data_IF_390454996087
#
_entry.id   IF_390454996087
#
_cell.length_a   1.000
_cell.length_b   1.000
_cell.length_c   1.000
_cell.angle_alpha   90.00
_cell.angle_beta   90.00
_cell.angle_gamma   90.00
#
_symmetry.space_group_name_H-M   'P 1'
#
loop_
_entity.id
_entity.type
_entity.pdbx_description
1 polymer ?
#
# COMPACT_ATOMS: atom_id res chain seq x y z
N UNK A 1 -16.29 -16.08 4.00
CA UNK A 1 -16.76 -15.12 2.96
C UNK A 1 -15.66 -14.12 2.47
N UNK A 2 -14.71 -14.47 1.20
CA UNK A 2 -14.46 -12.95 0.94
C UNK A 2 -15.12 -12.13 -0.07
N UNK A 3 -14.53 -10.66 0.71
CA UNK A 3 -15.48 -9.34 0.24
C UNK A 3 -15.16 -9.07 -1.06
N UNK A 4 -16.07 -8.79 -1.73
CA UNK A 4 -15.76 -8.38 -3.81
C UNK A 4 -15.08 -7.70 -3.72
N UNK A 5 -14.00 -8.13 -4.68
CA UNK A 5 -12.67 -7.68 -4.83
C UNK A 5 -13.66 -6.24 -5.90
N UNK A 6 -13.23 -5.12 -5.33
CA UNK A 6 -13.27 -3.64 -5.61
C UNK A 6 -12.78 -3.75 -6.65
N UNK A 7 -12.56 -4.15 -8.11
CA UNK A 7 -11.83 -3.96 -9.21
C UNK A 7 -11.81 -2.07 -9.32
N UNK A 8 -10.91 -1.15 -8.67
CA UNK A 8 -10.84 -0.14 -9.42
C UNK A 8 -10.23 0.54 -10.84
N UNK A 9 -10.97 1.07 -11.28
CA UNK A 9 -10.59 0.62 -13.03
C UNK A 9 -9.73 2.36 -12.63
N UNK A 10 -8.49 1.86 -13.22
CA UNK A 10 -7.68 2.42 -13.82
C UNK A 10 -7.50 2.37 -15.56
N UNK A 11 -7.53 3.17 -16.06
CA UNK A 11 -6.95 3.15 -17.76
C UNK A 11 -5.74 2.19 -18.10
N UNK A 12 -5.49 0.97 -17.88
CA UNK A 12 -4.43 0.21 -18.25
C UNK A 12 -4.23 -0.12 -19.91
N UNK A 13 -3.02 1.00 -20.24
CA UNK A 13 -2.69 0.18 -21.31
C UNK A 13 -2.16 -1.45 -21.12
N UNK A 14 -2.35 -2.45 -22.07
CA UNK A 14 -2.47 -3.66 -22.00
C UNK A 14 -0.74 -3.79 -21.76
N UNK A 15 -0.56 -3.90 -20.31
CA UNK A 15 0.67 -4.35 -20.11
C UNK A 15 1.56 -5.72 -20.50
N UNK A 16 2.31 -5.41 -21.95
CA UNK A 16 3.20 -6.54 -22.65
C UNK A 16 3.85 -7.25 -21.80
N UNK A 17 3.96 -8.42 -21.48
CA UNK A 17 5.26 -8.89 -20.62
C UNK A 17 6.41 -9.36 -21.63
N UNK A 18 7.13 -9.42 -21.71
CA UNK A 18 8.82 -10.36 -22.36
C UNK A 18 8.06 -11.43 -22.60
N UNK A 19 8.20 -12.10 -24.15
CA UNK A 19 7.44 -12.87 -24.38
C UNK A 19 8.12 -13.95 -23.74
N UNK A 20 7.30 -15.13 -23.43
CA UNK A 20 7.49 -16.67 -22.85
C UNK A 20 6.92 -17.43 -23.01
N UNK A 21 7.62 -18.87 -24.03
CA UNK A 21 6.57 -20.31 -24.25
C UNK A 21 6.17 -20.57 -23.08
N UNK A 22 4.32 -20.95 -23.52
CA UNK A 22 3.57 -21.15 -22.55
C UNK A 22 3.50 -22.50 -21.68
N UNK A 23 4.42 -23.51 -21.85
CA UNK A 23 4.42 -24.54 -22.07
C UNK A 23 5.80 -24.32 -20.46
N UNK A 24 6.36 -23.01 -20.40
CA UNK A 24 7.23 -22.59 -19.34
C UNK A 24 6.42 -21.72 -18.24
N UNK A 25 5.53 -20.65 -18.67
CA UNK A 25 4.40 -19.71 -18.17
C UNK A 25 3.59 -20.47 -17.47
N UNK A 26 2.46 -21.95 -17.89
CA UNK A 26 1.85 -22.72 -17.62
C UNK A 26 2.34 -23.99 -16.39
N UNK A 27 3.89 -24.22 -16.37
CA UNK A 27 4.51 -25.31 -15.97
C UNK A 27 3.70 -25.64 -14.28
N UNK A 28 3.11 -26.48 -14.30
CA UNK A 28 2.84 -27.57 -13.30
C UNK A 28 0.89 -26.95 -12.77
N UNK A 29 0.81 -26.17 -14.31
CA UNK A 29 -0.86 -26.02 -14.03
C UNK A 29 -1.23 -27.17 -15.39
N UNK A 30 -0.54 -26.91 -16.62
CA UNK A 30 -1.17 -28.06 -17.41
C UNK A 30 0.13 -28.27 -18.18
N UNK A 31 0.09 -29.42 -19.03
CA UNK A 31 1.15 -29.27 -20.60
C UNK A 31 0.53 -28.63 -21.93
N UNK A 32 0.79 -27.56 -21.69
CA UNK A 32 0.98 -27.13 -22.53
C UNK A 32 1.96 -26.80 -24.46
N UNK A 33 1.72 -26.52 -25.30
CA UNK A 33 1.98 -26.00 -26.52
C UNK A 33 2.99 -25.18 -26.50
N UNK A 34 4.29 -25.03 -26.72
CA UNK A 34 5.21 -24.23 -27.08
C UNK A 34 4.87 -22.40 -27.29
N UNK A 35 3.24 -22.46 -27.63
CA UNK A 35 3.32 -20.65 -28.46
C UNK A 35 3.71 -19.81 -27.09
N UNK A 36 4.27 -18.66 -28.00
CA UNK A 36 4.75 -17.59 -27.40
C UNK A 36 3.44 -16.53 -26.81
N UNK A 37 3.39 -16.69 -25.19
CA UNK A 37 2.63 -15.80 -24.59
C UNK A 37 3.24 -14.66 -24.27
N UNK A 38 2.64 -13.42 -24.56
CA UNK A 38 3.12 -12.09 -24.17
C UNK A 38 2.17 -10.87 -23.13
N UNK A 39 1.40 -11.74 -22.50
CA UNK A 39 0.19 -11.05 -21.63
C UNK A 39 -0.61 -12.24 -20.91
N UNK A 40 -0.78 -11.79 -19.97
CA UNK A 40 -1.82 -12.01 -18.66
C UNK A 40 -2.72 -11.21 -18.45
N UNK A 41 -3.91 -11.58 -18.88
CA UNK A 41 -5.10 -10.69 -18.76
C UNK A 41 -6.32 -10.82 -18.12
N UNK A 42 -7.36 -10.18 -17.17
CA UNK A 42 -8.21 -10.82 -16.51
C UNK A 42 -9.57 -9.77 -16.94
N UNK A 43 -9.62 -8.85 -17.80
CA UNK A 43 -10.30 -8.13 -18.53
C UNK A 43 -10.43 -8.70 -19.72
N UNK A 44 -11.68 -8.90 -20.29
CA UNK A 44 -11.33 -10.07 -22.00
C UNK A 44 -11.37 -8.52 -22.56
N UNK A 45 -11.68 -7.40 -22.15
CA UNK A 45 -11.74 -6.07 -23.43
C UNK A 45 -9.92 -5.83 -23.59
N UNK A 46 -9.29 -6.30 -22.62
CA UNK A 46 -7.86 -6.70 -22.57
C UNK A 46 -7.24 -7.48 -23.74
N UNK A 47 -8.06 -8.64 -24.30
CA UNK A 47 -7.75 -9.98 -24.60
C UNK A 47 -6.87 -9.40 -26.09
N UNK A 48 -5.83 -9.62 -26.47
CA UNK A 48 -4.96 -10.13 -28.04
C UNK A 48 -5.08 -10.96 -27.92
N UNK A 49 -4.30 -11.29 -29.66
CA UNK A 49 -3.74 -12.80 -29.96
C UNK A 49 -2.38 -12.92 -29.14
N UNK A 50 -2.39 -14.11 -28.78
CA UNK A 50 -0.93 -14.78 -27.32
C UNK A 50 -1.24 -14.39 -26.08
N UNK A 51 -2.36 -13.78 -25.69
CA UNK A 51 -1.93 -13.71 -24.22
C UNK A 51 -3.10 -15.19 -23.54
N UNK A 52 -2.90 -15.22 -22.06
CA UNK A 52 -3.55 -16.09 -21.87
C UNK A 52 -4.88 -15.20 -20.90
N UNK A 53 -6.05 -15.63 -20.66
CA UNK A 53 -7.09 -14.90 -20.18
C UNK A 53 -7.69 -15.71 -19.29
N UNK A 54 -7.49 -14.93 -17.41
CA UNK A 54 -7.78 -15.78 -16.25
C UNK A 54 -9.31 -15.69 -16.33
N UNK A 55 -10.24 -16.53 -15.89
CA UNK A 55 -11.86 -16.20 -15.63
C UNK A 55 -11.86 -16.21 -13.95
N UNK A 56 -12.38 -15.41 -13.48
CA UNK A 56 -11.95 -14.95 -12.24
C UNK A 56 -13.80 -14.90 -12.12
N UNK A 57 -14.27 -16.08 -10.91
CA UNK A 57 -16.14 -15.80 -10.69
C UNK A 57 -16.27 -14.57 -10.07
N UNK A 58 -17.25 -13.91 -10.24
CA UNK A 58 -17.39 -12.85 -9.66
C UNK A 58 -19.28 -12.86 -9.29
N UNK A 59 -19.72 -12.22 -8.16
CA UNK A 59 -20.86 -12.10 -7.77
C UNK A 59 -22.22 -11.24 -8.94
N UNK A 60 -21.40 -10.40 -9.53
CA UNK A 60 -21.87 -9.67 -10.39
C UNK A 60 -21.80 -10.33 -11.88
N UNK A 61 -20.45 -10.57 -11.90
CA UNK A 61 -19.86 -10.38 -13.52
C UNK A 61 -19.31 -11.91 -13.12
N UNK A 62 -19.37 -13.03 -14.32
CA UNK A 62 -18.36 -14.33 -14.54
C UNK A 62 -17.58 -14.23 -15.38
N UNK A 63 -15.77 -14.08 -14.50
CA UNK A 63 -15.30 -13.94 -15.98
C UNK A 63 -15.34 -15.06 -16.51
N UNK A 64 -15.78 -16.32 -16.40
CA UNK A 64 -15.71 -17.49 -17.53
C UNK A 64 -17.09 -16.98 -18.26
N UNK A 65 -17.79 -16.16 -18.55
CA UNK A 65 -19.25 -15.78 -19.43
C UNK A 65 -18.42 -15.27 -20.67
N UNK A 66 -17.38 -14.38 -20.19
CA UNK A 66 -16.47 -14.04 -21.40
C UNK A 66 -15.51 -15.12 -21.95
N UNK A 67 -15.10 -16.44 -21.78
CA UNK A 67 -14.15 -16.79 -22.16
C UNK A 67 -14.28 -17.05 -23.92
N UNK A 68 -15.04 -17.41 -24.29
CA UNK A 68 -15.63 -17.69 -25.23
C UNK A 68 -14.98 -16.78 -26.56
N UNK A 69 -15.27 -15.81 -26.01
CA UNK A 69 -15.02 -14.02 -26.88
C UNK A 69 -13.62 -14.13 -26.60
N UNK A 70 -12.75 -14.19 -25.25
CA UNK A 70 -11.60 -14.13 -24.92
C UNK A 70 -10.91 -15.23 -26.32
N UNK A 71 -11.37 -16.16 -26.61
CA UNK A 71 -10.98 -17.64 -27.57
C UNK A 71 -10.69 -16.66 -28.99
N UNK A 72 -11.81 -16.39 -28.92
CA UNK A 72 -12.41 -15.71 -30.05
C UNK A 72 -11.74 -14.68 -30.65
N UNK A 73 -11.16 -13.68 -29.78
CA UNK A 73 -10.19 -12.69 -29.98
C UNK A 73 -8.58 -12.88 -30.11
N UNK A 74 -8.18 -14.42 -29.81
CA UNK A 74 -6.91 -14.33 -29.70
C UNK A 74 -5.99 -14.77 -28.81
N UNK A 75 -7.00 -15.16 -27.49
CA UNK A 75 -6.29 -15.79 -26.58
C UNK A 75 -5.60 -17.25 -26.33
N UNK A 76 -4.44 -17.55 -25.80
CA UNK A 76 -3.79 -18.72 -26.73
C UNK A 76 -4.27 -19.78 -25.46
N UNK A 77 -4.66 -19.63 -24.51
CA UNK A 77 -4.92 -20.15 -23.48
C UNK A 77 -6.18 -19.44 -22.22
N UNK A 78 -7.30 -19.93 -22.02
CA UNK A 78 -8.20 -19.99 -20.73
C UNK A 78 -7.67 -20.79 -19.80
N UNK A 79 -7.45 -19.77 -18.45
CA UNK A 79 -7.54 -20.36 -17.29
C UNK A 79 -8.88 -19.79 -16.43
N UNK A 80 -9.78 -21.38 -16.30
CA UNK A 80 -10.53 -21.75 -15.71
C UNK A 80 -11.12 -22.27 -14.73
N UNK A 81 -11.90 -22.50 -13.83
CA UNK A 81 -12.43 -23.38 -12.50
C UNK A 81 -13.25 -24.63 -13.12
N UNK A 82 -13.94 -24.39 -14.21
CA UNK A 82 -14.70 -25.31 -14.99
C UNK A 82 -14.63 -25.52 -16.55
N UNK A 83 -15.01 -26.58 -17.31
CA UNK A 83 -15.42 -25.93 -18.27
C UNK A 83 -15.88 -24.98 -19.11
N UNK A 84 -15.48 -24.29 -20.26
CA UNK A 84 -16.46 -23.70 -20.98
C UNK A 84 -16.82 -24.05 -22.43
N UNK A 85 -17.79 -23.19 -22.15
CA UNK A 85 -18.36 -23.83 -23.83
C UNK A 85 -17.52 -22.91 -25.03
N UNK A 86 -17.75 -23.05 -26.27
CA UNK A 86 -16.84 -22.59 -27.50
C UNK A 86 -15.31 -22.29 -26.81
N UNK A 87 -14.87 -23.06 -26.59
CA UNK A 87 -13.21 -23.22 -26.23
C UNK A 87 -12.73 -24.85 -26.04
N UNK A 88 -11.62 -24.93 -26.98
CA UNK A 88 -11.21 -26.05 -27.06
C UNK A 88 -10.98 -26.84 -25.69
N UNK A 89 -10.97 -28.24 -25.53
CA UNK A 89 -10.53 -28.40 -24.33
C UNK A 89 -8.82 -28.56 -23.94
N UNK A 90 -8.08 -28.39 -25.08
CA UNK A 90 -6.61 -28.65 -24.86
C UNK A 90 -6.00 -26.78 -24.91
N UNK A 91 -6.98 -26.13 -25.24
CA UNK A 91 -6.82 -24.58 -25.00
C UNK A 91 -7.79 -24.39 -23.32
N UNK A 92 -7.92 -25.16 -22.86
CA UNK A 92 -8.61 -24.95 -21.03
C UNK A 92 -7.97 -25.44 -20.04
N UNK A 93 -7.59 -24.41 -19.25
CA UNK A 93 -7.14 -24.48 -18.27
C UNK A 93 -7.48 -25.35 -17.27
N UNK A 94 -8.14 -26.02 -16.70
CA UNK A 94 -9.05 -26.31 -15.62
C UNK A 94 -8.26 -26.11 -14.44
N UNK A 95 -8.43 -24.90 -13.33
CA UNK A 95 -7.87 -25.07 -12.07
C UNK A 95 -9.08 -25.10 -10.76
N UNK A 96 -8.90 -25.42 -9.76
CA UNK A 96 -9.53 -25.20 -8.61
C UNK A 96 -9.67 -23.61 -8.42
N UNK A 97 -8.86 -22.89 -8.61
CA UNK A 97 -8.36 -21.43 -8.17
C UNK A 97 -7.77 -20.76 -8.84
N UNK A 98 -8.40 -19.77 -9.95
CA UNK A 98 -8.10 -18.61 -10.87
C UNK A 98 -6.48 -18.00 -9.92
N UNK A 99 -6.63 -17.20 -8.93
CA UNK A 99 -6.17 -16.39 -8.00
C UNK A 99 -4.62 -17.36 -7.83
N UNK A 100 -4.60 -18.47 -7.37
CA UNK A 100 -3.36 -19.40 -7.49
C UNK A 100 -2.74 -19.63 -8.94
N UNK A 101 -3.89 -20.13 -9.93
CA UNK A 101 -3.01 -20.20 -11.03
C UNK A 101 -1.94 -19.28 -11.52
N UNK A 102 -2.88 -17.98 -11.15
CA UNK A 102 -2.14 -16.65 -11.72
C UNK A 102 -0.83 -16.44 -10.90
N UNK A 103 -0.71 -16.15 -9.48
CA UNK A 103 0.35 -16.46 -8.63
C UNK A 103 1.36 -17.68 -9.25
N UNK A 104 0.85 -19.04 -9.58
CA UNK A 104 1.75 -19.57 -10.20
C UNK A 104 2.38 -19.17 -11.38
N UNK A 105 1.84 -19.04 -12.22
CA UNK A 105 2.20 -17.95 -13.60
C UNK A 105 3.28 -17.28 -12.93
N UNK A 106 3.08 -15.86 -12.62
CA UNK A 106 3.63 -15.47 -12.02
C UNK A 106 5.20 -15.37 -11.36
N UNK A 107 4.94 -17.14 -10.51
CA UNK A 107 6.20 -16.90 -10.07
C UNK A 107 7.18 -17.96 -11.08
N UNK A 108 6.71 -18.31 -12.17
CA UNK A 108 7.34 -19.13 -13.01
C UNK A 108 7.96 -18.20 -13.89
N UNK A 109 7.13 -17.02 -14.17
CA UNK A 109 7.70 -15.41 -15.33
C UNK A 109 8.90 -15.11 -14.73
N UNK A 110 8.56 -14.61 -12.93
CA UNK A 110 9.48 -14.13 -12.01
C UNK A 110 10.89 -15.14 -12.69
N UNK A 111 10.97 -16.08 -12.36
CA UNK A 111 12.18 -16.93 -12.39
C UNK A 111 13.02 -16.45 -13.43
N UNK A 112 12.71 -15.71 -14.69
CA UNK A 112 13.19 -15.52 -15.66
C UNK A 112 14.20 -13.89 -15.43
N UNK A 113 13.93 -13.58 -14.48
CA UNK A 113 14.95 -12.73 -14.32
C UNK A 113 15.46 -12.03 -12.91
N UNK A 114 16.53 -11.62 -12.51
CA UNK A 114 17.02 -11.31 -11.26
C UNK A 114 17.30 -10.27 -10.54
N UNK A 115 16.26 -8.90 -10.64
CA UNK A 115 16.72 -7.85 -10.25
C UNK A 115 16.63 -7.85 -8.82
N UNK A 116 17.44 -6.92 -8.26
CA UNK A 116 17.35 -6.62 -6.61
C UNK A 116 16.03 -6.72 -6.02
N UNK A 117 15.10 -7.30 -5.35
CA UNK A 117 13.73 -7.08 -5.21
C UNK A 117 13.97 -6.53 -3.21
N UNK A 118 13.15 -5.68 -3.47
CA UNK A 118 12.42 -5.71 -1.81
C UNK A 118 10.78 -5.86 -1.63
N UNK A 119 10.84 -6.45 -0.88
CA UNK A 119 9.24 -7.03 -0.24
C UNK A 119 8.90 -6.27 0.80
N UNK A 120 8.00 -5.19 0.91
CA UNK A 120 7.54 -4.33 1.96
C UNK A 120 5.99 -4.75 2.31
N UNK A 121 5.81 -4.96 3.85
CA UNK A 121 4.63 -5.50 4.24
C UNK A 121 4.11 -4.47 5.82
N UNK A 122 3.62 -4.68 6.26
CA UNK A 122 3.32 -3.62 7.67
C UNK A 122 1.70 -3.20 7.30
N UNK A 123 1.49 -2.65 8.67
CA UNK A 123 0.06 -2.65 9.35
C UNK A 123 -0.02 -0.94 8.46
N UNK A 124 0.97 -0.04 8.75
CA UNK A 124 0.66 1.17 8.16
C UNK A 124 2.38 1.17 7.40
N UNK A 125 2.48 2.56 6.20
CA UNK A 125 3.22 2.73 5.82
C UNK A 125 3.95 1.84 4.61
N UNK A 126 3.05 0.71 3.99
CA UNK A 126 3.86 0.17 3.37
C UNK A 126 3.92 0.85 1.65
N UNK A 127 2.76 1.73 1.61
CA UNK A 127 2.81 2.13 0.25
C UNK A 127 4.15 3.25 -0.19
N UNK A 128 3.46 4.03 1.40
CA UNK A 128 5.29 5.48 1.70
C UNK A 128 6.23 4.61 1.38
N UNK A 129 6.70 4.04 2.32
CA UNK A 129 7.82 2.91 2.02
C UNK A 129 8.45 2.45 0.84
N UNK A 130 7.26 1.74 -0.05
CA UNK A 130 7.28 1.16 -1.54
C UNK A 130 7.80 2.39 -2.02
N UNK A 131 6.81 3.65 -1.87
CA UNK A 131 7.71 4.77 -2.66
C UNK A 131 9.01 5.17 -2.58
N UNK A 132 9.34 5.27 -1.11
CA UNK A 132 10.82 5.96 -1.30
C UNK A 132 11.63 4.73 -1.55
N UNK A 133 11.41 3.39 -1.18
CA UNK A 133 12.41 2.48 -1.85
C UNK A 133 12.61 2.69 -3.36
N UNK A 134 11.17 3.04 -4.22
CA UNK A 134 11.29 3.17 -5.56
C UNK A 134 12.19 3.93 -5.98
N UNK A 135 11.80 5.12 -4.70
CA UNK A 135 12.86 6.80 -5.36
C UNK A 135 14.37 6.54 -4.75
N UNK A 136 14.96 5.39 -3.80
CA UNK A 136 16.12 5.56 -4.10
C UNK A 136 16.46 4.36 -4.63
N UNK A 137 15.89 3.27 -5.46
CA UNK A 137 16.53 2.45 -6.23
C UNK A 137 16.41 3.29 -7.40
N UNK A 138 15.50 3.90 -7.87
CA UNK A 138 15.76 4.64 -9.42
C UNK A 138 16.56 5.62 -9.83
N UNK A 139 17.24 5.67 -8.29
CA UNK A 139 18.66 6.35 -8.56
C UNK A 139 20.13 5.94 -9.12
N UNK A 140 19.39 4.56 -9.09
CA UNK A 140 20.76 3.08 -9.44
C UNK A 140 20.02 2.16 -10.70
N UNK A 141 19.06 2.39 -10.95
CA UNK A 141 18.88 1.79 -12.43
C UNK A 141 17.54 1.54 -12.48
N UNK A 142 17.39 0.80 -13.77
CA UNK A 142 15.47 0.86 -14.11
C UNK A 142 15.01 0.22 -12.96
N UNK A 143 14.14 0.89 -12.47
CA UNK A 143 13.55 0.25 -10.72
C UNK A 143 11.68 -0.09 -11.28
N UNK A 144 11.41 -1.43 -11.07
CA UNK A 144 9.76 -1.43 -11.02
C UNK A 144 8.97 -1.35 -9.73
N UNK A 145 8.06 -1.46 -9.68
CA UNK A 145 7.59 -0.89 -8.46
C UNK A 145 5.83 -1.23 -8.63
N UNK A 146 5.38 -2.31 -7.24
CA UNK A 146 3.83 -2.32 -7.06
C UNK A 146 3.32 -1.00 -7.50
N UNK A 147 2.17 -0.97 -8.69
CA UNK A 147 1.34 0.13 -8.48
C UNK A 147 0.34 0.15 -7.91
N UNK A 148 0.09 1.71 -7.52
CA UNK A 148 -0.96 1.64 -6.81
C UNK A 148 -1.36 1.26 -5.52
N UNK A 149 -2.38 0.03 -5.30
CA UNK A 149 -2.65 -1.24 -4.23
C UNK A 149 -2.49 -2.09 -4.80
N UNK A 150 -2.06 -2.63 -5.70
CA UNK A 150 -2.02 -3.91 -6.44
C UNK A 150 -1.00 -4.92 -5.59
N UNK A 151 -1.51 -5.22 -4.32
CA UNK A 151 -0.66 -5.48 -3.35
C UNK A 151 -1.05 -6.93 -2.65
N UNK A 152 -1.90 -7.84 -3.70
CA UNK A 152 -2.96 -8.87 -3.27
C UNK A 152 -2.25 -10.20 -3.92
N UNK A 153 -3.13 -10.96 -3.89
CA UNK A 153 -2.92 -12.36 -5.13
C UNK A 153 -3.24 -12.12 -6.56
N UNK A 154 -3.94 -11.14 -6.56
CA UNK A 154 -3.93 -10.34 -7.96
C UNK A 154 -2.77 -9.61 -8.56
N UNK A 155 -2.56 -8.51 -7.64
CA UNK A 155 -2.26 -7.34 -8.06
C UNK A 155 -0.20 -7.67 -8.41
N UNK A 156 0.18 -8.28 -6.91
CA UNK A 156 1.52 -8.89 -7.25
C UNK A 156 1.69 -9.65 -8.40
N UNK A 157 0.91 -10.31 -8.73
CA UNK A 157 1.24 -11.45 -10.08
C UNK A 157 1.49 -10.01 -11.18
N UNK A 158 0.28 -9.22 -11.40
CA UNK A 158 0.57 -8.50 -12.42
C UNK A 158 2.08 -7.58 -11.86
N UNK A 159 2.02 -6.74 -11.17
CA UNK A 159 3.49 -6.34 -10.98
C UNK A 159 4.11 -7.41 -11.39
N UNK A 160 4.38 -8.27 -11.20
CA UNK A 160 5.77 -9.35 -11.75
C UNK A 160 5.75 -9.57 -13.32
N UNK A 161 4.50 -9.66 -13.75
CA UNK A 161 4.33 -9.34 -15.08
C UNK A 161 5.09 -8.13 -16.19
N UNK A 162 5.40 -7.35 -15.02
CA UNK A 162 5.69 -6.40 -15.99
C UNK A 162 7.42 -6.12 -16.02
N UNK A 163 7.87 -6.99 -15.37
CA UNK A 163 9.62 -7.31 -15.29
C UNK A 163 10.34 -7.70 -16.41
N UNK A 164 11.00 -7.43 -16.94
CA UNK A 164 11.94 -7.43 -18.18
C UNK A 164 13.27 -7.45 -17.71
N UNK A 165 14.59 -7.58 -19.38
CA UNK A 165 15.90 -8.10 -18.96
C UNK A 165 16.39 -6.58 -18.17
N UNK A 166 15.70 -5.23 -18.79
CA UNK A 166 16.30 -4.28 -18.43
C UNK A 166 16.22 -3.76 -16.86
N UNK A 167 14.87 -4.91 -16.26
CA UNK A 167 14.79 -4.19 -14.81
C UNK A 167 15.87 -4.83 -13.66
N UNK A 168 16.85 -3.56 -13.17
CA UNK A 168 17.60 -3.97 -12.33
C UNK A 168 17.47 -4.24 -10.96
N UNK A 169 15.97 -3.26 -10.30
CA UNK A 169 15.79 -3.55 -9.16
C UNK A 169 13.63 -3.64 -9.22
N UNK A 170 13.45 -3.54 -8.51
CA UNK A 170 11.86 -3.80 -7.80
C UNK A 170 11.75 -3.35 -6.57
N UNK A 171 10.35 -3.38 -6.39
CA UNK A 171 9.59 -2.90 -5.18
C UNK A 171 8.00 -3.41 -5.17
N UNK A 172 8.08 -4.48 -3.96
CA UNK A 172 6.62 -5.54 -4.03
C UNK A 172 6.45 -5.59 -2.89
N UNK A 173 4.96 -4.63 -3.06
CA UNK A 173 4.31 -4.25 -1.66
C UNK A 173 3.11 -5.61 -1.46
N UNK A 174 3.24 -5.89 -0.57
CA UNK A 174 2.34 -6.96 0.15
C UNK A 174 1.34 -7.06 1.08
N UNK A 175 0.14 -6.84 0.79
CA UNK A 175 -1.05 -6.76 1.75
C UNK A 175 -1.60 -8.21 2.13
N UNK A 176 -2.74 -7.93 3.24
CA UNK A 176 -3.05 -9.22 3.76
C UNK A 176 -4.40 -8.94 4.35
N UNK A 177 -5.12 -9.92 4.34
CA UNK A 177 -6.86 -9.98 4.88
C UNK A 177 -6.72 -11.02 6.09
N UNK A 178 -5.85 -11.89 5.40
CA UNK A 178 -5.72 -13.26 6.78
C UNK A 178 -4.57 -13.71 6.34
N UNK A 179 -4.14 -14.72 7.50
CA UNK A 179 -3.01 -15.45 7.38
C UNK A 179 -2.55 -16.18 6.12
N UNK A 180 -1.45 -16.73 6.09
CA UNK A 180 -0.98 -17.50 4.95
C UNK A 180 -0.74 -16.47 3.14
N UNK A 181 -1.49 -15.13 3.44
CA UNK A 181 -1.16 -14.28 2.12
C UNK A 181 0.11 -13.68 1.50
N UNK A 182 0.53 -13.61 3.04
CA UNK A 182 2.13 -12.61 3.00
C UNK A 182 3.29 -14.07 2.34
N UNK A 183 2.94 -15.17 3.01
CA UNK A 183 3.71 -16.35 2.65
C UNK A 183 3.06 -16.75 1.26
N UNK A 184 1.93 -16.62 0.33
CA UNK A 184 2.08 -16.80 -1.29
C UNK A 184 2.56 -15.72 -1.70
N UNK A 185 2.37 -14.59 -1.31
CA UNK A 185 3.37 -13.55 -2.26
C UNK A 185 4.43 -13.03 -2.19
N UNK A 186 5.29 -13.57 -1.10
CA UNK A 186 7.01 -13.31 -1.27
C UNK A 186 7.28 -14.51 -1.37
N UNK A 187 6.74 -16.02 -1.34
CA UNK A 187 7.50 -16.92 -2.52
C UNK A 187 7.24 -16.84 -3.88
N UNK A 188 6.19 -16.07 -4.38
CA UNK A 188 5.72 -15.98 -6.08
C UNK A 188 6.75 -15.20 -6.37
N UNK A 189 7.25 -13.54 -4.88
CA UNK A 189 8.07 -12.73 -5.66
C UNK A 189 9.25 -12.96 -5.61
N UNK A 190 9.81 -13.72 -4.75
CA UNK A 190 11.07 -14.01 -3.76
C UNK A 190 12.27 -13.23 -3.80
N UNK A 191 11.52 -11.83 -2.91
CA UNK A 191 12.48 -10.64 -2.59
C UNK A 191 13.69 -10.93 -1.93
N UNK A 192 15.03 -10.22 -2.37
CA UNK A 192 16.43 -9.81 -1.82
C UNK A 192 16.35 -9.39 -0.84
N UNK A 193 15.37 -8.43 -0.73
CA UNK A 193 15.21 -7.70 1.26
C UNK A 193 14.04 -7.80 1.42
N UNK A 194 13.09 -7.86 2.88
CA UNK A 194 12.09 -7.64 3.49
C UNK A 194 11.94 -6.76 4.66
N UNK A 195 10.78 -5.92 4.05
CA UNK A 195 10.49 -4.37 5.34
C UNK A 195 9.34 -4.97 5.82
N UNK A 196 9.39 -4.60 7.37
CA UNK A 196 7.73 -4.97 8.17
C UNK A 196 8.00 -3.38 8.77
N UNK A 197 7.33 -2.53 7.96
CA UNK A 197 7.11 -1.16 8.51
C UNK A 197 6.73 -0.82 10.28
N UNK A 198 5.36 -1.46 10.10
CA UNK A 198 5.00 -1.72 11.95
C UNK A 198 3.77 -2.47 11.70
N UNK A 199 3.37 -3.23 13.12
CA UNK A 199 2.43 -3.60 13.61
C UNK A 199 1.17 -3.42 14.13
N UNK A 200 0.70 -2.30 13.37
CA UNK A 200 -0.72 -1.54 14.27
C UNK A 200 -1.76 -2.32 14.69
N UNK A 201 -3.23 -1.92 14.21
CA UNK A 201 -4.33 -2.91 14.26
C UNK A 201 -5.55 -3.00 13.15
N UNK A 202 -4.62 -2.95 12.41
CA UNK A 202 -5.40 -2.84 10.55
C UNK A 202 -5.55 -4.68 10.30
N UNK A 203 -6.78 -5.12 10.26
CA UNK A 203 -7.27 -5.70 10.03
C UNK A 203 -7.64 -7.04 11.36
N UNK A 204 -7.63 -6.63 12.23
CA UNK A 204 -7.68 -7.03 13.56
C UNK A 204 -8.76 -8.38 13.47
N UNK A 205 -10.06 -7.16 12.90
CA UNK A 205 -11.01 -8.34 13.24
C UNK A 205 -11.13 -9.67 11.82
N UNK A 206 -10.23 -9.42 11.17
CA UNK A 206 -10.16 -11.25 10.60
C UNK A 206 -8.71 -11.96 11.61
N UNK A 207 -7.76 -11.16 12.06
CA UNK A 207 -6.72 -12.03 12.75
C UNK A 207 -6.78 -12.17 14.26
N UNK A 208 -8.13 -11.04 14.71
CA UNK A 208 -7.96 -11.41 16.55
C UNK A 208 -6.95 -10.74 17.11
N UNK A 209 -5.87 -10.85 17.15
CA UNK A 209 -4.82 -10.40 18.14
C UNK A 209 -3.80 -9.82 17.31
N UNK A 210 -3.54 -8.82 18.25
CA UNK A 210 -1.36 -7.67 17.19
C UNK A 210 -0.60 -9.01 16.85
N UNK A 211 -0.90 -9.83 18.10
CA UNK A 211 0.21 -10.86 17.86
C UNK A 211 0.28 -11.86 16.56
N UNK A 212 -1.25 -12.35 16.39
CA UNK A 212 -1.43 -13.16 14.79
C UNK A 212 -1.00 -11.96 13.39
N UNK A 213 -1.20 -10.31 13.85
CA UNK A 213 -0.88 -9.49 12.81
C UNK A 213 1.07 -9.84 12.63
N UNK A 214 1.36 -9.50 13.91
CA UNK A 214 2.96 -10.35 13.98
C UNK A 214 3.23 -11.30 13.24
N UNK A 215 2.47 -12.43 13.59
CA UNK A 215 2.61 -13.87 12.68
C UNK A 215 2.35 -13.70 11.30
N UNK A 216 1.45 -13.39 11.02
CA UNK A 216 1.22 -12.85 9.74
C UNK A 216 2.15 -12.53 8.96
N UNK A 217 2.54 -10.94 9.24
CA UNK A 217 3.72 -10.38 8.56
C UNK A 217 4.86 -10.52 8.37
N UNK A 218 5.21 -11.58 9.66
CA UNK A 218 6.74 -12.20 9.83
C UNK A 218 6.44 -13.21 8.66
N UNK A 219 5.47 -13.69 7.92
CA UNK A 219 5.52 -14.91 6.97
C UNK A 219 6.24 -14.37 5.77
N UNK A 220 6.80 -13.03 5.21
CA UNK A 220 7.45 -12.39 4.59
C UNK A 220 8.76 -13.21 4.65
N UNK A 221 9.19 -13.55 5.43
CA UNK A 221 10.59 -14.94 5.53
C UNK A 221 10.85 -15.41 4.84
N UNK A 222 9.19 -16.20 4.60
CA UNK A 222 9.54 -17.33 3.92
C UNK A 222 10.11 -17.31 2.53
N UNK A 223 9.46 -16.26 2.00
CA UNK A 223 10.37 -15.75 0.86
C UNK A 223 11.91 -15.40 0.63
N UNK A 224 12.39 -14.67 1.89
CA UNK A 224 13.43 -14.26 1.46
C UNK A 224 14.81 -15.63 1.76
N UNK A 225 15.79 -15.21 1.11
CA UNK A 225 16.98 -16.24 0.92
C UNK A 225 17.76 -16.25 2.05
N UNK A 226 18.53 -16.63 2.11
CA UNK A 226 19.35 -17.03 3.46
C UNK A 226 20.64 -15.88 3.17
N UNK A 227 20.93 -15.31 4.52
CA UNK A 227 21.63 -14.12 4.77
C UNK A 227 20.99 -12.69 4.34
N UNK A 228 19.33 -12.88 3.94
CA UNK A 228 18.57 -11.78 3.25
C UNK A 228 18.91 -10.74 4.50
N UNK A 229 19.00 -9.27 3.98
CA UNK A 229 18.46 -8.36 5.17
C UNK A 229 16.70 -8.14 5.54
N UNK A 230 16.16 -8.41 6.84
CA UNK A 230 14.88 -8.30 6.81
C UNK A 230 14.96 -6.64 7.96
N UNK A 231 14.60 -5.81 7.33
CA UNK A 231 14.25 -4.59 8.37
C UNK A 231 13.14 -4.36 8.74
N UNK A 232 13.45 -3.89 10.67
CA UNK A 232 12.51 -3.88 11.44
C UNK A 232 12.50 -2.39 11.76
N UNK A 233 11.33 -2.51 12.28
CA UNK A 233 10.93 -0.82 13.11
C UNK A 233 11.61 -1.29 14.58
N UNK A 234 12.64 -0.64 15.50
CA UNK A 234 12.48 -1.16 16.83
C UNK A 234 11.60 -0.67 17.49
N UNK A 235 11.43 0.61 17.16
CA UNK A 235 10.43 2.05 18.34
C UNK A 235 9.02 0.81 18.36
N UNK A 236 8.46 0.12 17.15
CA UNK A 236 6.95 -0.63 17.24
C UNK A 236 7.54 -1.53 18.65
N UNK A 237 6.51 -1.27 19.34
CA UNK A 237 6.18 -2.57 20.76
C UNK A 237 5.72 -3.91 20.65
N UNK A 238 6.35 -4.26 19.05
CA UNK A 238 5.86 -5.68 19.34
C UNK A 238 6.61 -6.39 18.29
N UNK A 239 7.34 -5.49 16.84
CA UNK A 239 8.46 -6.01 15.86
C UNK A 239 9.76 -6.14 16.41
N UNK A 240 9.77 -6.10 17.89
CA UNK A 240 11.47 -6.68 18.63
C UNK A 240 11.34 -7.45 19.50
N UNK A 241 9.88 -8.30 19.82
CA UNK A 241 9.44 -9.63 20.00
C UNK A 241 9.29 -10.84 18.98
N UNK A 242 9.82 -10.62 17.74
CA UNK A 242 9.19 -10.85 16.93
C UNK A 242 10.60 -12.16 16.92
N UNK A 243 9.97 -13.30 16.44
CA UNK A 243 11.16 -14.66 16.18
C UNK A 243 11.53 -14.50 15.01
N UNK A 244 12.63 -13.83 14.99
CA UNK A 244 13.49 -13.38 13.29
C UNK A 244 14.27 -14.55 13.39
N UNK A 245 14.03 -15.58 12.27
CA UNK A 245 15.03 -16.64 11.92
C UNK A 245 16.61 -16.15 11.76
N UNK A 246 17.08 -17.77 11.95
CA UNK A 246 18.37 -17.11 12.41
C UNK A 246 19.07 -17.13 10.67
N UNK A 247 18.42 -17.52 10.03
CA UNK A 247 19.35 -17.74 8.26
C UNK A 247 19.14 -16.23 8.05
N UNK A 248 18.13 -15.53 8.49
CA UNK A 248 18.25 -13.61 8.42
C UNK A 248 19.00 -13.05 9.13
N UNK A 249 19.18 -11.72 8.12
CA UNK A 249 20.01 -10.47 8.81
C UNK A 249 18.72 -9.86 9.19
N UNK A 250 18.52 -9.34 10.23
CA UNK A 250 17.68 -8.44 11.35
C UNK A 250 18.69 -7.27 11.05
N UNK A 251 17.85 -6.07 10.34
CA UNK A 251 18.22 -4.73 10.47
C UNK A 251 17.21 -3.85 11.07
N UNK A 252 17.40 -3.39 12.45
CA UNK A 252 16.74 -2.57 13.12
C UNK A 252 17.25 -0.81 13.06
N UNK A 253 15.65 -0.61 12.21
CA UNK A 253 15.52 1.03 12.50
C UNK A 253 14.85 2.07 13.32
N UNK A 254 14.51 3.01 14.08
CA UNK A 254 13.80 3.79 14.27
C UNK A 254 14.63 5.32 14.57
N UNK A 255 14.05 5.79 15.19
CA UNK A 255 14.09 6.80 15.60
C UNK A 255 14.69 7.56 17.25
N UNK A 256 13.74 6.79 18.11
CA UNK A 256 13.34 6.82 19.55
C UNK A 256 15.30 5.82 20.11
N UNK A 257 14.94 4.76 19.40
CA UNK A 257 15.58 4.03 20.40
C UNK A 257 17.00 3.75 19.81
N UNK A 258 18.35 4.08 20.78
CA UNK A 258 19.41 4.50 20.78
C UNK A 258 20.12 3.33 19.75
N UNK A 259 19.83 2.24 20.08
CA UNK A 259 20.36 0.96 19.76
C UNK A 259 19.83 0.09 18.48
N UNK A 260 19.39 1.44 17.41
CA UNK A 260 18.60 1.34 16.40
C UNK A 260 19.99 0.90 15.35
N UNK A 261 19.80 -0.04 14.26
CA UNK A 261 21.13 -0.34 13.35
C UNK A 261 21.14 0.78 12.68
N UNK A 262 19.87 1.62 12.38
CA UNK A 262 19.87 2.48 11.45
C UNK A 262 18.68 3.48 11.96
N UNK A 263 18.87 5.19 12.61
CA UNK A 263 18.82 5.96 13.22
C UNK A 263 18.90 7.00 12.49
N UNK A 264 17.34 7.66 13.02
CA UNK A 264 17.41 9.46 12.79
C UNK A 264 17.91 10.01 13.37
N UNK A 265 18.39 11.10 13.74
CA UNK A 265 18.47 12.26 14.62
C UNK A 265 18.29 13.90 13.94
N UNK A 266 18.44 14.39 15.18
CA UNK A 266 17.91 16.25 14.20
C UNK A 266 16.50 16.18 13.57
N UNK A 267 15.63 15.55 13.97
CA UNK A 267 14.45 15.57 13.08
C UNK A 267 13.76 16.64 12.72
N UNK A 268 13.83 17.82 12.14
CA UNK A 268 13.18 19.06 11.72
C UNK A 268 12.17 18.83 10.89
N UNK A 269 10.96 19.38 11.19
CA UNK A 269 9.79 18.77 10.47
C UNK A 269 9.01 20.43 9.87
N UNK A 270 9.18 20.73 8.65
CA UNK A 270 8.64 22.21 8.29
C UNK A 270 7.44 21.64 7.14
N UNK A 271 6.77 22.87 6.92
CA UNK A 271 5.45 23.04 5.36
C UNK A 271 5.95 22.27 4.89
N UNK A 272 7.45 22.36 3.55
CA UNK A 272 8.16 22.12 2.70
C UNK A 272 8.98 20.62 2.58
N UNK A 273 8.46 20.32 4.01
CA UNK A 273 9.29 18.67 4.16
C UNK A 273 9.87 18.61 5.51
N UNK A 274 10.37 17.19 5.63
CA UNK A 274 11.30 17.14 7.08
C UNK A 274 13.10 16.99 6.61
N UNK A 275 13.89 17.67 7.33
CA UNK A 275 15.21 17.37 7.14
C UNK A 275 15.97 16.42 8.93
N UNK A 276 16.72 15.60 8.44
CA UNK A 276 17.29 14.70 9.37
C UNK A 276 18.66 14.35 9.54
N UNK A 277 19.53 13.23 10.07
CA UNK A 277 20.53 13.06 10.35
C UNK A 277 20.22 11.41 10.03
N UNK A 278 20.79 10.98 9.33
CA UNK A 278 20.63 9.07 9.22
C UNK A 278 22.11 9.10 9.97
N UNK A 279 21.85 8.05 11.38
CA UNK A 279 23.21 7.27 12.03
C UNK A 279 22.83 6.10 11.68
N UNK A 280 23.87 5.62 10.78
CA UNK A 280 23.63 3.91 10.51
C UNK A 280 24.95 3.79 11.12
N UNK A 281 25.20 2.48 11.50
CA UNK A 281 26.17 1.95 12.41
C UNK A 281 27.49 1.15 11.33
N UNK A 282 26.68 0.60 10.31
CA UNK A 282 28.31 0.07 8.93
C UNK A 282 28.53 1.21 8.66
N UNK A 283 27.77 2.49 7.96
CA UNK A 283 28.16 3.01 6.67
C UNK A 283 28.43 4.43 7.16
N UNK A 284 28.11 5.31 8.56
CA UNK A 284 28.36 6.46 9.03
C UNK A 284 27.33 7.09 8.94
N UNK A 285 27.84 8.52 8.89
CA UNK A 285 26.60 9.37 9.30
C UNK A 285 26.18 9.79 7.61
N UNK A 286 24.63 10.62 7.63
CA UNK A 286 24.54 11.39 6.22
C UNK A 286 23.18 12.29 6.53
N UNK A 287 23.58 13.58 6.30
CA UNK A 287 22.70 14.60 6.16
C UNK A 287 21.17 13.98 4.76
N UNK A 288 20.32 13.99 5.75
CA UNK A 288 18.83 13.41 4.57
C UNK A 288 17.78 14.71 4.90
N UNK A 289 17.29 14.44 3.75
CA UNK A 289 15.88 15.44 3.39
C UNK A 289 14.43 14.56 2.62
N UNK A 290 13.48 14.94 3.05
CA UNK A 290 12.14 13.81 2.63
C UNK A 290 11.13 15.30 2.08
N UNK A 291 10.39 15.42 1.12
CA UNK A 291 9.72 16.36 0.48
C UNK A 291 8.41 16.21 1.57
N UNK A 292 7.94 15.46 2.74
CA UNK A 292 6.46 15.53 2.76
C UNK A 292 7.17 15.66 4.57
N UNK A 293 5.79 15.89 4.91
CA UNK A 293 5.94 16.46 6.45
C UNK A 293 5.74 15.43 7.48
N UNK A 294 6.21 15.52 8.64
CA UNK A 294 5.54 14.41 9.74
C UNK A 294 6.97 13.34 9.78
N UNK A 295 6.99 12.81 11.35
CA UNK A 295 7.55 12.21 11.38
C UNK A 295 8.09 10.74 11.64
N UNK A 296 6.50 10.42 11.48
CA UNK A 296 5.93 8.65 10.47
C UNK A 296 6.52 8.49 9.47
N UNK A 297 7.05 9.51 8.67
CA UNK A 297 7.23 9.63 7.12
C UNK A 297 9.03 9.57 6.72
N UNK A 298 9.38 9.64 8.55
CA UNK A 298 10.72 9.94 8.49
C UNK A 298 11.06 7.76 8.79
N UNK A 299 9.95 7.15 9.19
CA UNK A 299 10.72 5.96 9.69
C UNK A 299 10.51 5.21 8.10
N UNK A 300 9.42 5.52 7.10
CA UNK A 300 9.54 4.96 5.73
C UNK A 300 10.64 5.41 5.12
N UNK A 301 11.13 6.37 4.97
CA UNK A 301 12.57 6.91 4.38
C UNK A 301 13.75 5.83 5.08
N UNK A 302 13.83 5.86 5.99
CA UNK A 302 14.71 5.13 7.04
C UNK A 302 14.73 3.98 6.81
N UNK A 303 13.64 2.85 6.84
CA UNK A 303 13.00 1.62 6.04
C UNK A 303 13.92 0.99 4.75
N UNK A 304 13.48 2.21 3.74
CA UNK A 304 13.82 2.21 2.63
C UNK A 304 15.60 2.25 2.50
N UNK A 305 16.05 3.48 3.01
CA UNK A 305 17.53 3.60 3.26
C UNK A 305 18.10 2.09 3.64
N UNK A 306 17.68 1.77 4.90
CA UNK A 306 18.16 0.53 5.42
C UNK A 306 18.07 -1.02 4.42
N UNK A 307 17.01 -0.81 3.99
CA UNK A 307 17.04 -1.89 2.75
C UNK A 307 18.28 -1.99 1.45
N UNK A 308 17.65 -0.88 0.96
CA UNK A 308 18.89 -0.57 -0.44
C UNK A 308 20.59 -0.30 0.31
N UNK A 309 20.68 -0.22 1.83
CA UNK A 309 22.12 -0.01 1.69
C UNK A 309 22.35 -1.69 2.24
N UNK A 310 21.85 -2.56 2.64
CA UNK A 310 22.19 -3.81 3.30
C UNK A 310 21.86 -4.88 1.97
N UNK A 311 21.09 -3.91 0.38
CA UNK A 311 21.60 -4.70 -0.77
C UNK A 311 22.66 -4.39 -1.79
N UNK A 312 24.15 -3.30 -1.09
CA UNK A 312 25.19 -2.77 -1.21
C UNK A 312 25.19 -2.00 -2.12
N UNK A 313 24.00 -0.86 -1.68
CA UNK A 313 24.07 0.23 -2.59
C UNK A 313 24.98 1.28 -1.86
N UNK A 314 25.31 2.33 -2.22
CA UNK A 314 25.99 3.26 -1.93
C UNK A 314 25.29 3.94 -0.63
N UNK A 315 25.89 4.36 0.78
CA UNK A 315 24.95 4.73 1.20
C UNK A 315 24.47 6.34 1.39
N UNK A 316 25.41 7.12 0.55
CA UNK A 316 25.46 8.68 0.41
C UNK A 316 24.34 9.21 -0.74
N UNK A 317 24.76 7.96 -1.74
CA UNK A 317 23.40 8.25 -2.34
C UNK A 317 22.35 7.71 -2.35
N UNK A 318 21.58 6.77 -1.50
CA UNK A 318 20.82 6.41 -1.13
C UNK A 318 20.28 7.41 -0.44
N UNK A 319 21.02 7.91 0.98
CA UNK A 319 20.78 9.13 2.05
C UNK A 319 20.07 10.56 0.54
N UNK A 320 20.84 10.64 -0.53
CA UNK A 320 20.34 11.94 -0.84
C UNK A 320 19.16 11.62 -1.69
N UNK A 321 18.91 10.32 -2.35
CA UNK A 321 17.95 10.05 -3.61
C UNK A 321 16.12 9.82 -2.31
N UNK A 322 16.49 10.01 -1.58
CA UNK A 322 15.40 10.04 -0.38
C UNK A 322 14.53 11.20 -0.91
N UNK A 323 15.29 12.34 -1.01
CA UNK A 323 15.16 13.72 -1.24
C UNK A 323 14.13 13.89 -2.84
N UNK A 324 14.06 12.85 -3.65
CA UNK A 324 13.12 12.35 -4.90
C UNK A 324 11.81 11.95 -4.78
N UNK A 325 11.78 11.66 -3.63
CA UNK A 325 10.34 10.69 -3.14
C UNK A 325 8.94 12.15 -3.84
N UNK A 326 8.32 11.07 -4.54
CA UNK A 326 6.88 11.61 -4.54
C UNK A 326 6.06 11.22 -4.09
N UNK A 327 4.90 11.41 -3.28
CA UNK A 327 3.74 11.35 -2.98
C UNK A 327 2.68 10.77 -3.89
N UNK A 328 2.29 9.62 -4.23
CA UNK A 328 1.23 9.05 -5.07
C UNK A 328 0.22 8.79 -4.30
N UNK A 329 -1.25 8.74 -5.16
CA UNK A 329 -2.79 9.01 -4.65
C UNK A 329 -2.91 9.96 -4.00
N UNK A 330 -4.06 9.28 -2.62
CA UNK A 330 -4.64 10.60 -1.83
C UNK A 330 -4.03 10.00 -0.41
N UNK A 331 -2.51 9.94 0.02
CA UNK A 331 -1.83 10.01 1.13
C UNK A 331 -1.14 10.55 1.07
N UNK A 332 -1.70 11.36 2.68
CA UNK A 332 -1.13 12.60 2.87
C UNK A 332 -0.55 14.20 1.42
N UNK A 333 -1.29 14.21 0.81
CA UNK A 333 -1.30 15.18 -0.52
C UNK A 333 -1.98 16.38 -0.07
N UNK A 334 -1.14 17.06 0.21
CA UNK A 334 -1.03 18.96 0.55
C UNK A 334 -1.30 19.21 -0.64
N UNK A 335 -2.64 20.24 -0.69
CA UNK A 335 -3.05 21.07 -1.80
C UNK A 335 -3.67 22.15 -1.57
N UNK A 336 -3.32 23.20 -2.23
CA UNK A 336 -3.84 24.57 -2.07
C UNK A 336 -5.45 24.66 -2.78
N UNK A 337 -6.35 25.23 -2.67
CA UNK A 337 -7.98 25.01 -3.30
C UNK A 337 -8.63 26.27 -2.66
N UNK A 338 -8.84 27.00 -3.76
CA UNK A 338 -10.33 28.27 -3.04
C UNK A 338 -9.32 29.04 -1.73
N UNK A 339 -8.05 29.43 -1.36
CA UNK A 339 -7.07 29.47 -0.74
C UNK A 339 -7.21 28.99 0.89
N UNK A 340 -7.59 27.63 0.91
CA UNK A 340 -7.74 26.69 2.09
C UNK A 340 -6.13 25.42 1.39
N UNK A 341 -5.70 25.15 2.79
CA UNK A 341 -4.80 24.54 2.33
C UNK A 341 -5.56 22.64 2.94
N UNK A 342 -5.92 22.20 1.76
CA UNK A 342 -6.02 20.23 2.47
C UNK A 342 -5.20 19.33 2.23
N UNK A 343 -5.17 18.68 3.09
CA UNK A 343 -4.64 17.30 3.40
C UNK A 343 -5.34 16.14 2.96
N UNK A 344 -5.12 15.75 1.93
CA UNK A 344 -5.75 14.24 1.30
C UNK A 344 -5.37 13.49 1.85
N UNK A 345 -5.60 12.26 2.67
CA UNK A 345 -5.33 11.16 3.23
C UNK A 345 -6.59 9.73 3.27
N UNK A 346 -7.39 10.13 2.35
CA UNK A 346 -8.58 9.54 2.17
C UNK A 346 -8.63 8.17 1.68
N UNK A 347 -7.45 7.35 1.52
CA UNK A 347 -6.79 6.06 0.91
C UNK A 347 -7.63 4.97 2.03
N UNK A 348 -6.86 5.27 2.73
CA UNK A 348 -7.41 4.54 4.32
C UNK A 348 -7.69 4.79 5.67
N UNK A 349 -7.93 4.17 6.55
CA UNK A 349 -7.23 4.39 8.27
C UNK A 349 -7.76 3.86 8.88
N UNK A 350 -6.74 4.05 10.01
CA UNK A 350 -6.52 2.92 11.29
C UNK A 350 -6.08 3.98 12.45
N UNK A 351 -6.17 3.72 13.78
CA UNK A 351 -6.33 4.41 15.03
C UNK A 351 -4.65 5.16 14.35
N UNK A 352 -3.78 4.19 14.47
CA UNK A 352 -2.18 4.90 14.13
C UNK A 352 -2.07 5.53 13.10
N UNK A 353 -2.88 5.46 11.95
CA UNK A 353 -3.01 6.27 10.39
C UNK A 353 -3.58 7.72 10.84
N UNK A 354 -4.55 7.57 11.70
CA UNK A 354 -5.53 8.58 12.17
C UNK A 354 -4.33 9.45 12.72
N UNK A 355 -4.10 9.07 14.21
CA UNK A 355 -2.86 9.89 15.05
C UNK A 355 -1.48 10.60 14.00
N UNK A 356 -0.84 9.79 12.80
CA UNK A 356 -0.67 10.58 12.01
C UNK A 356 -0.89 11.45 10.99
N UNK A 357 -1.91 11.29 10.83
CA UNK A 357 -2.31 12.39 9.82
C UNK A 357 -2.81 13.78 10.98
N UNK A 358 -3.43 13.71 11.62
CA UNK A 358 -3.67 14.75 12.95
C UNK A 358 -2.23 15.67 13.19
N UNK A 359 -1.16 14.73 13.32
CA UNK A 359 0.07 15.31 13.92
C UNK A 359 0.65 15.89 12.78
N UNK A 360 0.28 15.32 11.37
CA UNK A 360 1.13 16.76 10.23
C UNK A 360 -0.64 17.98 10.74
N UNK A 361 -1.45 17.68 10.30
CA UNK A 361 -2.27 19.03 10.74
C UNK A 361 -1.62 20.03 11.97
N UNK A 362 -1.52 19.37 12.80
CA UNK A 362 -1.17 19.78 14.33
C UNK A 362 0.20 21.42 13.98
N UNK A 363 1.26 20.40 12.86
CA UNK A 363 2.14 20.85 12.21
C UNK A 363 2.17 22.19 11.26
N UNK A 364 0.67 22.34 10.41
CA UNK A 364 0.89 23.61 9.59
C UNK A 364 0.50 24.58 10.64
N UNK A 365 1.02 25.85 9.73
CA UNK A 365 1.16 27.14 10.31
C UNK A 365 -0.32 28.00 10.32
N UNK A 366 -1.24 27.19 9.74
CA UNK A 366 -2.20 27.51 9.65
C UNK A 366 -3.20 28.00 10.85
N UNK A 367 -4.06 28.92 11.00
CA UNK A 367 -4.69 29.49 12.51
C UNK A 367 -6.13 28.43 12.90
N UNK A 368 -6.34 27.88 11.74
CA UNK A 368 -7.99 27.37 12.09
C UNK A 368 -7.59 25.88 11.37
N UNK A 369 -7.32 25.24 12.00
CA UNK A 369 -7.79 23.84 11.82
C UNK A 369 -9.01 22.52 11.83
N UNK A 370 -9.33 22.06 10.94
CA UNK A 370 -10.58 21.24 10.84
C UNK A 370 -10.04 20.08 10.28
N UNK A 371 -10.99 19.38 11.11
CA UNK A 371 -10.73 17.36 10.40
C UNK A 371 -12.33 17.30 9.68
N UNK A 372 -11.87 16.60 9.15
CA UNK A 372 -13.33 15.33 8.31
C UNK A 372 -12.42 14.31 8.52
N UNK A 373 -13.39 13.28 9.44
CA UNK A 373 -12.90 12.43 9.95
C UNK A 373 -13.83 11.23 9.77
N UNK A 374 -13.59 9.97 8.69
CA UNK A 374 -14.78 9.16 9.11
C UNK A 374 -14.25 7.98 9.46
N UNK A 375 -15.29 7.20 9.39
CA UNK A 375 -15.31 5.66 9.61
C UNK A 375 -13.58 5.04 9.64
N UNK A 376 -13.24 4.35 10.27
CA UNK A 376 -12.36 3.06 10.46
C UNK A 376 -13.05 2.04 10.46
N UNK A 377 -13.12 1.21 9.36
CA UNK A 377 -13.43 0.35 9.41
C UNK A 377 -12.16 -0.93 9.26
N UNK A 378 -12.72 -2.61 9.69
CA UNK A 378 -12.08 -3.56 9.63
C UNK A 378 -11.27 -3.61 11.40
N UNK A 379 -11.91 -2.91 11.99
CA UNK A 379 -11.02 -2.64 13.56
C UNK A 379 -11.77 -3.99 14.31
N UNK A 380 -12.99 -4.92 14.21
CA UNK A 380 -13.42 -5.61 15.48
C UNK A 380 -14.08 -4.70 16.31
N UNK A 381 -13.85 -5.19 17.31
CA UNK A 381 -14.12 -4.98 18.44
C UNK A 381 -13.26 -3.82 19.31
N UNK A 382 -12.23 -3.09 18.39
CA UNK A 382 -11.64 -2.41 18.90
C UNK A 382 -12.12 -0.94 18.39
N UNK A 383 -13.19 -1.33 17.24
CA UNK A 383 -13.87 -0.02 16.78
C UNK A 383 -14.09 1.30 17.31
N UNK A 384 -14.73 0.99 18.41
CA UNK A 384 -15.58 1.91 19.74
C UNK A 384 -13.85 2.73 19.96
N UNK A 385 -13.18 2.21 20.65
CA UNK A 385 -12.40 2.94 21.35
C UNK A 385 -11.09 3.37 20.06
N UNK A 386 -10.75 2.88 19.33
CA UNK A 386 -10.18 3.31 17.92
C UNK A 386 -10.88 4.82 17.76
N UNK A 387 -11.93 4.65 17.05
CA UNK A 387 -12.96 6.28 17.32
C UNK A 387 -12.68 7.17 18.35
N UNK A 388 -12.70 6.61 19.55
CA UNK A 388 -13.15 7.50 20.41
C UNK A 388 -11.88 8.33 21.12
N UNK A 389 -10.51 7.35 20.76
CA UNK A 389 -9.09 7.78 21.08
C UNK A 389 -8.99 8.63 19.54
N UNK A 390 -9.28 8.48 18.49
CA UNK A 390 -9.51 9.16 17.27
C UNK A 390 -9.41 11.19 17.87
N UNK A 391 -10.88 10.63 18.32
CA UNK A 391 -11.55 11.93 18.99
C UNK A 391 -10.85 12.97 20.09
N UNK A 392 -10.18 12.46 21.01
CA UNK A 392 -8.98 12.70 21.81
C UNK A 392 -7.77 13.05 21.12
N UNK A 393 -6.83 12.95 20.11
CA UNK A 393 -6.16 12.80 19.63
C UNK A 393 -6.47 14.05 18.57
N UNK A 394 -7.80 14.16 18.09
CA UNK A 394 -7.96 15.77 17.48
C UNK A 394 -7.97 16.99 18.11
N UNK A 395 -8.46 16.56 19.62
CA UNK A 395 -8.48 18.23 20.61
C UNK A 395 -7.09 17.97 20.73
N UNK A 396 -6.12 16.96 20.85
CA UNK A 396 -4.91 16.98 21.60
C UNK A 396 -3.71 17.94 20.16
N UNK A 397 -4.16 17.94 18.88
CA UNK A 397 -3.49 18.35 17.71
C UNK A 397 -3.94 20.00 17.81
N UNK A 398 -5.09 20.26 18.19
CA UNK A 398 -5.55 21.69 18.25
C UNK A 398 -6.30 21.84 17.40
N UNK A 399 -7.45 20.81 16.81
CA UNK A 399 -8.33 20.75 15.92
C UNK A 399 -9.98 21.44 16.64
N UNK A 400 -9.75 23.03 15.96
CA UNK A 400 -11.03 23.64 15.70
C UNK A 400 -12.43 23.48 15.93
N UNK A 401 -11.95 22.34 14.56
CA UNK A 401 -13.69 21.94 14.23
C UNK A 401 -13.65 20.79 13.65
N UNK A 402 -14.36 19.62 14.26
CA UNK A 402 -14.49 18.37 14.00
C UNK A 402 -15.92 17.78 13.21
N UNK A 403 -15.61 17.28 11.63
CA UNK A 403 -16.60 16.98 10.94
C UNK A 403 -16.49 15.34 11.07
N UNK A 404 -17.21 14.72 12.01
CA UNK A 404 -17.01 13.11 12.16
C UNK A 404 -18.32 12.64 11.16
N UNK A 405 -17.92 11.27 10.36
CA UNK A 405 -18.82 11.05 9.31
C UNK A 405 -18.50 9.58 9.10
N UNK A 406 -19.83 9.28 9.29
CA UNK A 406 -20.76 7.74 9.23
C UNK A 406 -20.55 7.06 10.87
N UNK A 407 -21.83 6.05 11.12
CA UNK A 407 -22.22 5.70 11.93
C UNK A 407 -20.92 5.35 13.16
N UNK A 408 -20.12 4.45 12.80
CA UNK A 408 -19.03 4.35 13.65
C UNK A 408 -18.14 6.08 14.48
N UNK A 409 -18.22 6.80 13.82
CA UNK A 409 -17.69 8.01 14.12
C UNK A 409 -18.43 8.71 15.20
N UNK A 410 -19.56 8.02 15.74
CA UNK A 410 -20.50 9.09 17.10
C UNK A 410 -19.20 8.71 18.16
N UNK A 411 -18.62 7.75 18.31
CA UNK A 411 -17.64 8.00 19.42
C UNK A 411 -16.51 8.71 19.26
N UNK A 412 -15.95 9.22 18.19
CA UNK A 412 -15.00 10.09 17.85
C UNK A 412 -15.43 11.44 17.81
N UNK A 413 -17.01 11.52 17.70
CA UNK A 413 -17.49 12.79 17.67
C UNK A 413 -17.50 13.59 19.45
N UNK A 414 -18.17 12.03 20.40
CA UNK A 414 -18.39 12.52 21.37
C UNK A 414 -17.25 13.04 22.23
N UNK A 415 -16.15 12.14 22.20
CA UNK A 415 -14.42 12.24 22.97
C UNK A 415 -14.42 13.76 22.27
N UNK A 416 -14.18 14.05 20.99
CA UNK A 416 -13.70 15.33 20.56
C UNK A 416 -14.66 16.85 21.60
N UNK A 417 -16.13 16.46 21.46
CA UNK A 417 -16.82 16.95 22.17
C UNK A 417 -15.98 17.54 23.55
N UNK A 418 -16.02 16.27 24.20
CA UNK A 418 -15.79 16.12 25.84
C UNK A 418 -14.40 17.06 26.46
N UNK A 419 -13.48 17.04 25.23
CA UNK A 419 -12.42 17.67 25.44
C UNK A 419 -12.64 19.28 24.32
N UNK A 420 -13.93 19.97 24.54
CA UNK A 420 -14.03 20.78 23.51
C UNK A 420 -13.74 21.49 22.78
N UNK A 421 -13.79 20.33 21.56
CA UNK A 421 -13.77 20.74 20.02
C UNK A 421 -15.13 20.84 19.70
N UNK A 422 -15.27 21.81 18.73
CA UNK A 422 -16.65 22.09 18.04
C UNK A 422 -16.37 20.83 16.97
N UNK A 423 -18.00 19.89 17.58
CA UNK A 423 -17.64 18.79 16.48
C UNK A 423 -19.71 18.77 16.49
N UNK A 424 -19.59 18.41 14.84
CA UNK A 424 -20.66 17.62 14.20
C UNK A 424 -20.49 16.13 13.40
N UNK A 425 -21.81 16.01 13.80
CA UNK A 425 -21.56 14.22 13.22
C UNK A 425 -22.66 14.04 11.89
N UNK A 426 -22.01 13.62 11.03
CA UNK A 426 -23.00 13.59 9.76
C UNK A 426 -22.83 11.97 9.21
N UNK A 427 -24.23 11.93 8.91
CA UNK A 427 -24.79 9.98 8.13
C UNK A 427 -24.15 9.93 7.05
N UNK A 428 -24.22 11.06 6.20
CA UNK A 428 -24.28 11.24 4.84
C UNK A 428 -23.13 11.92 4.27
N UNK A 429 -22.70 11.90 2.94
CA UNK A 429 -22.25 12.88 1.94
C UNK A 429 -22.85 14.10 2.08
N UNK A 430 -23.91 14.22 1.67
CA UNK A 430 -25.00 15.72 1.74
C UNK A 430 -24.63 15.75 2.90
N UNK A 431 -24.80 15.71 4.01
CA UNK A 431 -24.41 16.74 5.45
C UNK A 431 -23.27 16.82 5.52
N UNK A 432 -21.63 15.69 4.66
CA UNK A 432 -20.45 16.33 5.05
C UNK A 432 -20.54 17.17 4.31
N UNK A 433 -20.69 17.51 2.87
CA UNK A 433 -20.74 18.73 2.28
C UNK A 433 -21.41 20.27 2.19
N UNK A 434 -22.40 19.74 3.17
CA UNK A 434 -23.61 21.33 3.97
C UNK A 434 -22.42 21.78 4.91
N UNK A 435 -21.82 21.27 5.86
CA UNK A 435 -21.00 21.60 6.76
C UNK A 435 -19.53 22.16 6.23
N UNK A 436 -18.69 21.52 4.95
CA UNK A 436 -17.57 21.90 4.56
C UNK A 436 -18.23 23.74 3.61
N UNK A 437 -19.51 23.58 3.60
CA UNK A 437 -19.25 25.23 2.59
C UNK A 437 -19.98 26.08 3.80
N UNK A 438 -20.44 25.32 5.01
CA UNK A 438 -20.84 26.26 5.73
C UNK A 438 -19.31 26.96 6.49
N UNK A 439 -18.60 25.43 7.35
CA UNK A 439 -17.48 25.87 8.28
C UNK A 439 -16.16 26.88 7.62
N UNK A 440 -15.55 25.71 6.07
CA UNK A 440 -14.45 26.05 5.47
C UNK A 440 -14.16 27.64 4.90
N UNK A 441 -13.19 28.15 5.22
CA UNK A 441 -12.41 29.62 4.85
C UNK A 441 -11.51 29.22 4.16
N UNK A 442 -11.47 30.05 3.61
CA UNK A 442 -9.70 30.73 2.62
C UNK A 442 -8.98 30.92 4.16
N UNK A 443 -7.40 30.93 4.17
CA UNK A 443 -6.63 29.94 5.67
C UNK A 443 -6.64 29.25 6.64
N UNK A 444 -7.47 28.52 6.34
CA UNK A 444 -8.17 26.95 6.87
C UNK A 444 -6.85 25.80 6.46
N UNK A 445 -6.53 25.23 7.39
CA UNK A 445 -6.08 23.72 6.80
C UNK A 445 -7.28 22.76 7.18
N UNK A 446 -7.44 21.71 6.08
CA UNK A 446 -8.32 20.90 6.29
C UNK A 446 -7.84 19.52 6.50
N UNK A 447 -7.88 18.16 7.00
CA UNK A 447 -7.53 17.02 7.17
C UNK A 447 -8.50 16.35 6.73
N UNK A 448 -8.72 15.35 5.64
CA UNK A 448 -9.50 14.59 5.29
C UNK A 448 -9.26 13.11 5.37
N UNK A 449 -9.76 12.55 6.54
CA UNK A 449 -8.82 10.88 6.55
C UNK A 449 -10.25 10.04 6.69
N UNK A 450 -10.52 9.09 5.94
CA UNK A 450 -11.52 7.61 6.08
C UNK A 450 -10.92 6.58 5.60
N UNK A 451 -11.64 5.07 5.83
CA UNK A 451 -11.36 4.22 5.64
C UNK A 451 -11.92 4.51 3.64
N UNK A 452 -11.36 3.48 2.63
CA UNK A 452 -11.20 3.96 1.34
C UNK A 452 -12.99 4.12 0.98
N UNK A 453 -13.85 3.04 1.67
CA UNK A 453 -15.23 2.32 1.29
C UNK A 453 -16.42 3.36 1.99
N UNK A 454 -15.54 4.74 2.43
CA UNK A 454 -16.79 5.81 2.98
C UNK A 454 -16.54 7.34 1.74
N UNK A 455 -15.78 7.01 0.64
CA UNK A 455 -15.54 7.45 -0.13
C UNK A 455 -15.40 9.12 -0.41
N UNK A 456 -14.54 9.49 0.47
CA UNK A 456 -13.93 10.55 0.40
C UNK A 456 -13.53 11.45 -0.56
N UNK A 457 -12.56 10.79 -0.83
CA UNK A 457 -12.11 11.23 -2.23
C UNK A 457 -12.83 11.96 -3.48
N UNK A 458 -13.93 11.45 -3.57
CA UNK A 458 -15.12 12.00 -4.34
C UNK A 458 -15.71 13.00 -3.94
N UNK A 459 -16.30 13.09 -2.59
CA UNK A 459 -16.90 13.95 -1.73
C UNK A 459 -15.73 15.27 -1.86
N UNK A 460 -14.76 15.10 -1.62
CA UNK A 460 -13.73 16.09 -2.05
C UNK A 460 -14.14 16.51 -3.07
N UNK A 461 -13.47 16.24 -4.30
CA UNK A 461 -13.60 16.49 -5.55
C UNK A 461 -15.00 17.14 -5.95
N UNK A 462 -15.71 16.41 -5.62
CA UNK A 462 -17.28 17.70 -5.36
C UNK A 462 -17.22 18.78 -4.85
N UNK A 463 -16.43 18.95 -3.64
CA UNK A 463 -16.48 19.95 -3.25
C UNK A 463 -15.36 20.98 -3.79
N UNK A 464 -15.02 20.84 -4.20
CA UNK A 464 -13.73 21.31 -5.13
C UNK A 464 -14.33 22.19 -6.02
N UNK A 465 -14.71 21.68 -6.60
CA UNK A 465 -16.05 22.56 -8.17
C UNK A 465 -16.48 23.58 -7.57
N UNK A 466 -17.29 23.47 -6.11
CA UNK A 466 -17.57 25.05 -5.62
C UNK A 466 -16.54 25.85 -4.99
N UNK A 467 -15.63 25.83 -4.78
CA UNK A 467 -14.34 26.96 -4.71
C UNK A 467 -14.14 28.19 -5.27
N UNK A 468 -13.49 29.02 -5.13
CA UNK A 468 -13.30 30.05 -5.81
C UNK A 468 -11.99 29.13 -6.93
N UNK A 469 -11.95 29.47 -8.41
CA UNK A 469 -10.56 28.64 -8.67
C UNK A 469 -9.70 30.60 -8.70
N UNK A 470 -8.87 29.70 -7.79
CA UNK A 470 -7.60 30.88 -7.47
C UNK A 470 -6.51 30.87 -9.00
#
# INVERSE_FOLDING_TARGET
MCGPYVLTYYPKEVLFMQKIPANELLAGLTLAEPVSIHAVVTDSREVKPGCVFVCFPGERVDGHDFAAGAYQNGAAYIIANHPVEGVPADRTVIVPDSAKAMIRMASNYRMLFNPKMIGVTGSVGKTTTKEFCYAVLSAFGKTLKTEGNQNNDIGVPNTLFRLDNDTEYAVVEMGMDHAGEIERLTRCARPSAGIITMIGVSHLENLGTRENILKAKMEICTGLPDGAPLVLNVDNDLLPTADVPTRLKAVWFGIDAENADVRAVDVETGTNGTTFKIIDKEYGTFDAAIPTAGVHTVYDALAAYAAATRLGLDAARCAAALATYQTTGMRQHIVKKGGVTFIEDCYNASPDSMRAALSVLKALPNTRKIALLGDMLELGDASEDGHRHTGEWAADAGVDQLIAYGPRSAAMADAAKAHGVVTVHCKNAEEVLQYLRQFVRPGDAVLAKASHAMGLEQLLQDFYKELPQG
#
